data_IF_746817855084
#
_entry.id   IF_746817855084
#
_cell.length_a   1.000
_cell.length_b   1.000
_cell.length_c   1.000
_cell.angle_alpha   90.00
_cell.angle_beta   90.00
_cell.angle_gamma   90.00
#
_symmetry.space_group_name_H-M   'P 1'
#
loop_
_entity.id
_entity.type
_entity.pdbx_description
1 polymer ?
#
# COMPACT_ATOMS: atom_id res chain seq x y z
N UNK A 1 -5.20 7.89 -7.95
CA UNK A 1 -5.97 8.43 -7.27
C UNK A 1 -7.28 8.60 -8.07
N UNK A 2 -7.86 7.49 -8.32
CA UNK A 2 -9.61 6.75 -8.92
C UNK A 2 -10.24 6.59 -8.07
N UNK A 3 -11.16 7.09 -7.51
CA UNK A 3 -12.17 6.60 -6.18
C UNK A 3 -12.84 5.35 -6.14
N UNK A 4 -12.25 4.34 -7.17
CA UNK A 4 -12.54 3.35 -6.76
C UNK A 4 -11.19 2.52 -6.48
N UNK A 5 -9.64 2.89 -6.46
CA UNK A 5 -8.90 2.36 -6.04
C UNK A 5 -8.63 2.79 -4.70
N UNK A 6 -9.08 4.20 -4.71
CA UNK A 6 -9.15 4.89 -3.34
C UNK A 6 -9.97 4.22 -2.21
N UNK A 7 -10.86 3.70 -2.68
CA UNK A 7 -12.06 3.01 -1.62
C UNK A 7 -11.31 1.81 -1.34
N UNK A 8 -10.40 0.99 -1.83
CA UNK A 8 -9.58 -0.01 -2.00
C UNK A 8 -8.36 0.19 -0.95
N UNK A 9 -7.79 1.65 -0.76
CA UNK A 9 -6.22 1.77 0.04
C UNK A 9 -7.04 2.16 0.89
N UNK A 10 -8.23 2.97 1.78
CA UNK A 10 -8.65 3.77 3.09
C UNK A 10 -8.24 2.02 4.05
N UNK A 11 -8.87 0.73 3.66
CA UNK A 11 -8.86 -0.06 4.67
C UNK A 11 -7.13 -1.08 4.79
N UNK A 12 -6.98 -0.52 3.73
CA UNK A 12 -5.12 -0.95 3.78
C UNK A 12 -4.70 0.24 5.04
N UNK A 13 -4.96 1.71 4.98
CA UNK A 13 -4.04 2.67 6.18
C UNK A 13 -4.72 2.22 6.94
N UNK A 14 -6.05 1.74 7.62
CA UNK A 14 -6.76 1.84 8.36
C UNK A 14 -6.38 0.28 9.45
N UNK A 15 -6.13 -0.96 8.65
CA UNK A 15 -5.44 -2.22 8.61
C UNK A 15 -4.08 -2.26 9.00
N UNK A 16 -3.25 -1.11 8.40
CA UNK A 16 -1.85 -0.98 8.96
C UNK A 16 -1.60 -0.69 9.88
N UNK A 17 -2.79 0.38 10.52
CA UNK A 17 -2.54 1.18 12.24
C UNK A 17 -2.83 0.20 12.85
N UNK A 18 -4.22 -0.82 12.86
CA UNK A 18 -5.03 -2.21 13.24
C UNK A 18 -4.02 -3.05 13.75
N UNK A 19 -2.77 -3.40 12.71
CA UNK A 19 -1.75 -4.48 13.22
C UNK A 19 -0.21 -3.69 14.21
N UNK A 20 -0.40 -2.61 14.05
CA UNK A 20 0.73 -1.89 15.01
C UNK A 20 -0.01 -1.61 16.21
N UNK A 21 -1.25 -1.60 16.46
CA UNK A 21 -2.01 -1.13 17.58
C UNK A 21 -2.06 -2.48 18.17
N UNK A 22 -2.42 -3.63 17.77
CA UNK A 22 -2.33 -4.62 18.48
C UNK A 22 -1.02 -5.00 18.88
N UNK A 23 0.16 -5.24 18.14
CA UNK A 23 1.45 -5.46 18.72
C UNK A 23 1.53 -4.38 19.99
N UNK A 24 1.33 -3.17 20.28
CA UNK A 24 1.20 -2.59 21.55
C UNK A 24 0.38 -3.76 22.27
N UNK A 25 -0.71 -3.77 22.17
CA UNK A 25 -1.78 -4.11 22.89
C UNK A 25 -1.64 -5.65 23.53
N UNK A 26 -1.10 -6.43 22.06
CA UNK A 26 -0.02 -7.95 22.56
C UNK A 26 1.01 -7.71 23.69
N UNK A 27 1.20 -6.68 23.56
CA UNK A 27 3.14 -6.61 24.62
C UNK A 27 3.00 -5.75 25.29
N UNK A 28 1.91 -4.74 25.53
CA UNK A 28 2.15 -3.77 26.99
C UNK A 28 0.38 -3.80 27.65
N UNK A 29 -0.57 -4.62 26.60
CA UNK A 29 -2.13 -4.43 27.35
C UNK A 29 -2.63 -2.87 27.16
N UNK A 30 -1.89 -1.99 26.35
CA UNK A 30 -2.57 -0.95 25.94
C UNK A 30 -3.24 -0.51 24.63
N UNK A 31 -4.10 0.42 24.29
CA UNK A 31 -5.11 0.38 23.29
C UNK A 31 -5.80 -0.67 23.01
N UNK A 32 -6.32 -1.24 23.79
CA UNK A 32 -7.69 -2.10 23.54
C UNK A 32 -8.74 -1.46 22.92
N UNK A 33 -9.52 -0.24 23.58
CA UNK A 33 -10.61 0.20 22.77
C UNK A 33 -10.30 0.85 21.45
N UNK A 34 -8.88 1.42 21.37
CA UNK A 34 -8.18 1.60 20.03
C UNK A 34 -8.36 1.24 18.50
N UNK A 35 -7.95 -0.14 19.31
CA UNK A 35 -7.65 -1.44 18.34
C UNK A 35 -8.65 -2.13 18.07
N UNK A 36 -9.79 -2.07 18.79
CA UNK A 36 -11.20 -2.02 18.66
C UNK A 36 -11.80 -1.38 17.31
N UNK A 37 -11.31 0.03 17.76
CA UNK A 37 -12.34 0.55 16.76
C UNK A 37 -11.83 0.58 15.40
N UNK A 38 -10.38 0.47 15.75
CA UNK A 38 -9.62 0.14 13.96
C UNK A 38 -9.96 -0.94 13.16
N UNK A 39 -10.36 -2.07 14.38
CA UNK A 39 -10.74 -2.94 13.31
C UNK A 39 -12.18 -2.79 12.88
N UNK A 40 -13.51 -2.42 13.66
CA UNK A 40 -14.98 -1.47 13.01
C UNK A 40 -14.19 -0.65 12.10
N UNK A 41 -13.35 0.23 11.99
CA UNK A 41 -13.59 0.84 10.51
C UNK A 41 -12.43 0.44 9.68
N UNK A 42 -11.60 -0.45 9.85
CA UNK A 42 -10.96 -1.40 8.54
C UNK A 42 -12.12 -1.79 7.81
N UNK A 43 -12.64 -3.02 8.64
CA UNK A 43 -14.20 -3.51 8.33
C UNK A 43 -15.22 -2.80 7.21
N UNK A 44 -15.15 -1.74 8.04
CA UNK A 44 -16.12 -0.66 7.71
C UNK A 44 -16.11 0.17 6.43
N UNK A 45 -14.72 0.06 6.06
CA UNK A 45 -14.35 1.23 5.16
C UNK A 45 -14.13 -0.28 3.96
N UNK A 46 -13.78 -1.25 4.12
CA UNK A 46 -13.90 -2.42 3.17
C UNK A 46 -15.79 -2.07 2.63
N UNK A 47 -16.75 -2.43 3.26
CA UNK A 47 -18.28 -2.20 3.07
C UNK A 47 -18.18 -0.97 2.62
N UNK A 48 -17.76 -0.23 2.95
CA UNK A 48 -18.46 1.14 2.41
C UNK A 48 -17.56 1.11 0.85
N UNK A 49 -16.41 0.63 0.34
CA UNK A 49 -15.72 0.38 -0.40
C UNK A 49 -16.50 -0.42 -1.44
N UNK A 50 -17.37 -1.30 -0.96
CA UNK A 50 -18.46 -2.79 -2.05
C UNK A 50 -19.37 -1.38 -2.43
N UNK A 51 -19.97 -0.11 -1.40
CA UNK A 51 -20.61 0.68 -1.75
C UNK A 51 -20.63 1.23 -3.24
N UNK A 52 -19.39 2.04 -2.89
CA UNK A 52 -18.72 2.95 -4.05
C UNK A 52 -18.42 2.31 -5.06
N UNK A 53 -18.00 1.38 -5.39
CA UNK A 53 -18.22 1.12 -6.47
C UNK A 53 -19.59 0.02 -7.31
N UNK A 54 -20.58 -0.74 -6.76
CA UNK A 54 -21.43 -1.09 -7.32
C UNK A 54 -23.05 -0.35 -7.34
N UNK A 55 -22.62 0.76 -6.40
CA UNK A 55 -24.13 1.62 -6.28
C UNK A 55 -24.30 2.73 -7.65
N UNK A 56 -23.27 3.00 -8.43
CA UNK A 56 -23.42 3.75 -9.41
C UNK A 56 -23.34 5.10 -8.81
N UNK A 57 -22.91 5.69 -7.54
CA UNK A 57 -22.82 6.58 -7.45
C UNK A 57 -21.70 7.19 -7.79
N UNK A 58 -20.89 6.72 -7.99
CA UNK A 58 -19.17 7.14 -8.29
C UNK A 58 -19.29 7.24 -10.09
N UNK A 59 -18.89 8.27 -10.67
CA UNK A 59 -18.33 7.52 -12.44
C UNK A 59 -16.57 7.07 -11.69
N UNK A 60 -16.53 6.21 -12.76
CA UNK A 60 -14.72 6.01 -12.44
C UNK A 60 -14.60 5.17 -13.75
N UNK A 61 -13.88 4.40 -14.32
CA UNK A 61 -13.22 3.68 -15.45
C UNK A 61 -13.15 2.03 -14.55
N UNK A 62 -13.02 1.84 -13.23
CA UNK A 62 -13.02 1.23 -12.88
C UNK A 62 -14.30 0.40 -12.42
N UNK A 63 -15.20 1.32 -12.42
CA UNK A 63 -16.49 0.85 -11.87
C UNK A 63 -17.29 -0.21 -12.45
N UNK A 64 -17.89 -1.48 -11.59
CA UNK A 64 -18.24 -2.61 -12.34
C UNK A 64 -19.58 -2.75 -12.09
N UNK A 65 -20.62 -2.73 -13.04
CA UNK A 65 -22.23 -3.03 -13.21
C UNK A 65 -23.14 -2.03 -12.46
N UNK A 66 -23.26 -0.88 -12.73
CA UNK A 66 -24.09 0.28 -11.73
C UNK A 66 -25.80 -0.50 -11.42
N UNK A 67 -25.99 -0.63 -11.04
CA UNK A 67 -27.30 -1.13 -10.46
C UNK A 67 -27.69 -0.37 -8.75
N UNK A 68 -28.79 1.04 -9.10
CA UNK A 68 -28.78 1.60 -7.85
C UNK A 68 -30.02 0.66 -7.20
N UNK A 69 -30.83 -0.05 -7.49
CA UNK A 69 -31.62 -1.05 -6.12
C UNK A 69 -30.65 -1.83 -5.40
N UNK A 70 -29.12 -2.32 -5.89
CA UNK A 70 -28.17 -3.10 -5.56
C UNK A 70 -27.41 -1.96 -4.36
N UNK A 71 -27.17 -0.45 -4.37
CA UNK A 71 -26.80 0.38 -3.96
C UNK A 71 -27.50 0.58 -2.72
N UNK A 72 -28.50 0.46 -3.05
CA UNK A 72 -30.06 0.70 -1.23
C UNK A 72 -29.88 -0.55 -0.40
N UNK A 73 -29.68 -1.30 -1.01
CA UNK A 73 -29.47 -2.30 -0.26
C UNK A 73 -28.29 -2.69 0.53
N UNK A 74 -27.80 -2.57 0.01
CA UNK A 74 -25.53 -2.18 0.38
C UNK A 74 -25.71 -1.18 1.81
N UNK A 75 -26.60 -0.01 1.57
CA UNK A 75 -25.93 1.22 2.35
C UNK A 75 -26.93 0.89 3.50
N UNK A 76 -28.17 0.25 3.32
CA UNK A 76 -28.58 -0.24 4.35
C UNK A 76 -27.94 -1.60 5.27
N UNK A 77 -27.58 -2.42 4.78
CA UNK A 77 -26.62 -3.33 5.24
C UNK A 77 -25.18 -2.63 5.99
N UNK A 78 -24.79 -1.38 5.61
CA UNK A 78 -23.66 -0.53 5.80
C UNK A 78 -24.25 -0.15 7.29
N UNK A 79 -25.54 0.72 6.81
CA UNK A 79 -26.13 1.59 7.96
C UNK A 79 -25.83 0.61 9.35
N UNK A 80 -26.77 -0.57 9.46
CA UNK A 80 -26.93 -1.79 9.93
C UNK A 80 -25.19 -2.02 10.91
N UNK A 81 -24.54 -2.49 10.01
CA UNK A 81 -23.05 -3.19 10.60
C UNK A 81 -22.27 -1.94 11.08
N UNK A 82 -22.11 -0.91 10.65
CA UNK A 82 -21.57 0.80 11.25
C UNK A 82 -22.48 0.54 12.11
N UNK A 83 -23.76 1.04 12.03
CA UNK A 83 -24.03 2.01 13.20
C UNK A 83 -24.06 0.75 14.58
N UNK A 84 -24.47 -0.66 13.91
CA UNK A 84 -24.81 -1.56 15.31
C UNK A 84 -23.62 -1.81 16.03
N UNK A 85 -22.38 -1.71 14.97
CA UNK A 85 -20.80 -1.77 15.50
C UNK A 85 -20.40 -0.71 16.39
N UNK A 86 -20.73 0.35 15.78
CA UNK A 86 -20.21 1.62 16.81
C UNK A 86 -20.91 1.73 18.22
N UNK A 87 -22.57 1.34 17.82
CA UNK A 87 -23.16 1.60 18.76
C UNK A 87 -22.87 0.66 19.92
N UNK A 88 -22.33 -0.47 20.06
CA UNK A 88 -21.93 -1.56 20.49
C UNK A 88 -20.81 -1.14 21.14
N UNK A 89 -19.47 -0.58 20.07
CA UNK A 89 -18.60 -0.06 20.69
C UNK A 89 -18.46 1.10 21.87
N UNK A 90 -19.21 1.68 21.66
CA UNK A 90 -19.95 3.12 22.63
C UNK A 90 -20.69 3.06 24.12
N UNK A 91 -21.56 1.35 23.95
CA UNK A 91 -21.98 0.96 25.05
C UNK A 91 -20.84 0.28 25.55
N UNK A 92 -20.01 -0.50 25.41
CA UNK A 92 -19.20 -1.35 25.83
C UNK A 92 -17.35 -0.17 26.34
N UNK A 93 -17.69 0.72 26.20
CA UNK A 93 -16.75 1.22 26.12
C UNK A 93 -15.71 1.90 27.45
N UNK A 94 -16.91 1.57 28.52
CA UNK A 94 -16.44 1.91 30.12
C UNK A 94 -15.33 0.72 30.71
N UNK A 95 -15.76 -0.97 29.67
CA UNK A 95 -15.30 -2.08 30.31
C UNK A 95 -13.75 -2.19 30.30
N UNK A 96 -13.51 -1.31 28.75
CA UNK A 96 -12.03 -1.64 28.06
C UNK A 96 -11.52 -0.70 28.85
N UNK A 97 -10.08 -1.24 29.73
CA UNK A 97 -9.40 -0.77 30.14
C UNK A 97 -8.27 0.07 29.72
N UNK A 98 -8.11 1.43 30.33
CA UNK A 98 -6.89 2.42 29.78
C UNK A 98 -5.28 2.08 29.48
N UNK A 99 -5.18 0.96 30.06
CA UNK A 99 -3.75 0.56 29.49
C UNK A 99 -2.39 0.93 30.62
N UNK A 100 -1.27 0.66 30.32
CA UNK A 100 -0.50 1.01 30.70
C UNK A 100 -0.19 2.14 30.67
N UNK A 101 0.54 3.35 31.61
CA UNK A 101 1.41 4.42 31.03
C UNK A 101 2.71 4.46 30.88
N UNK A 102 3.15 5.46 29.10
CA UNK A 102 4.32 5.51 29.29
C UNK A 102 4.74 6.74 29.19
N UNK A 103 6.04 6.88 28.59
CA UNK A 103 6.63 8.40 27.98
C UNK A 103 6.28 9.32 26.76
N UNK A 104 6.36 10.20 26.66
CA UNK A 104 6.32 10.94 26.04
C UNK A 104 7.16 10.38 24.14
N UNK A 105 8.03 9.62 24.36
CA UNK A 105 9.29 10.19 24.33
C UNK A 105 9.37 8.16 24.33
N UNK A 106 8.95 7.29 23.75
CA UNK A 106 8.42 5.89 23.35
C UNK A 106 8.23 4.77 22.59
N UNK A 107 8.66 3.37 22.27
CA UNK A 107 7.82 2.74 20.90
C UNK A 107 6.69 3.34 21.72
N UNK A 108 5.93 2.93 21.97
CA UNK A 108 4.63 2.88 22.52
C UNK A 108 4.13 4.88 21.81
N UNK A 109 4.26 5.56 21.89
CA UNK A 109 3.82 6.87 21.23
C UNK A 109 4.14 6.92 20.23
N UNK A 110 5.49 6.66 19.46
CA UNK A 110 6.05 6.40 18.21
C UNK A 110 5.37 5.40 17.14
N UNK A 111 4.41 4.65 18.11
CA UNK A 111 3.24 3.80 17.41
C UNK A 111 1.68 4.08 17.30
N UNK A 112 1.66 5.04 18.56
CA UNK A 112 0.30 5.41 18.75
C UNK A 112 0.37 7.00 17.42
N UNK A 113 1.29 7.44 17.14
CA UNK A 113 1.79 8.87 16.68
C UNK A 113 1.63 7.96 15.17
N UNK A 114 1.96 7.42 14.66
CA UNK A 114 2.33 6.67 13.09
C UNK A 114 0.78 5.97 12.93
N UNK A 115 -0.50 5.26 14.08
CA UNK A 115 -1.63 4.52 14.34
C UNK A 115 -2.29 6.35 13.70
N UNK A 116 -2.15 7.39 14.37
CA UNK A 116 -3.15 8.40 14.19
C UNK A 116 -2.60 9.33 12.35
N UNK A 117 -1.33 9.04 12.43
CA UNK A 117 -1.08 9.70 10.86
C UNK A 117 -1.60 9.21 10.09
N UNK A 118 -1.94 7.68 10.29
CA UNK A 118 -2.41 6.61 9.30
C UNK A 118 -4.17 6.37 9.22
N UNK A 119 -5.08 7.02 10.45
CA UNK A 119 -6.23 7.22 10.35
C UNK A 119 -6.30 8.41 10.23
N UNK A 120 -6.06 9.38 10.06
CA UNK A 120 -5.68 10.73 9.39
C UNK A 120 -5.78 10.63 8.09
N UNK A 121 -4.73 10.12 7.09
CA UNK A 121 -4.37 9.88 6.27
C UNK A 121 -5.90 9.07 5.13
N UNK A 122 -6.42 8.24 6.07
CA UNK A 122 -7.07 7.47 5.43
C UNK A 122 -9.01 8.45 5.55
N UNK A 123 -9.27 8.69 6.53
CA UNK A 123 -10.15 10.21 6.64
C UNK A 123 -9.64 11.22 5.37
N UNK A 124 -8.46 11.75 5.53
CA UNK A 124 -8.34 13.00 4.08
C UNK A 124 -8.79 12.19 3.02
N UNK A 125 -8.36 10.77 2.41
CA UNK A 125 -8.71 10.44 1.38
C UNK A 125 -9.86 9.90 1.12
N UNK A 126 -10.94 9.45 2.42
CA UNK A 126 -12.21 9.51 2.57
C UNK A 126 -13.19 10.98 2.24
N UNK A 127 -12.50 11.75 2.77
CA UNK A 127 -12.95 13.09 2.65
C UNK A 127 -12.50 13.31 0.88
N UNK A 128 -11.19 13.05 0.60
CA UNK A 128 -11.36 13.81 -0.80
C UNK A 128 -12.59 12.84 -1.92
N UNK A 129 -12.82 12.21 -1.68
CA UNK A 129 -13.39 10.47 -2.57
C UNK A 129 -15.15 10.89 -2.39
N UNK A 130 -15.30 11.08 -0.73
CA UNK A 130 -16.86 11.79 -0.83
C UNK A 130 -17.10 12.56 -0.78
N UNK A 131 -15.90 13.57 -0.65
CA UNK A 131 -16.36 15.25 -1.20
C UNK A 131 -17.16 15.55 -2.56
N UNK A 132 -17.47 15.10 -3.74
CA UNK A 132 -17.85 15.37 -4.73
C UNK A 132 -19.26 14.65 -4.77
N UNK A 133 -19.74 13.64 -4.39
CA UNK A 133 -21.30 13.25 -3.72
C UNK A 133 -21.87 14.23 -2.97
N UNK A 134 -21.37 14.63 -1.76
CA UNK A 134 -21.82 15.44 -1.05
C UNK A 134 -22.55 16.19 -1.38
N UNK A 135 -21.15 17.59 -2.32
CA UNK A 135 -21.84 18.20 -3.35
C UNK A 135 -22.68 17.89 -4.19
N UNK A 136 -22.54 17.18 -4.83
CA UNK A 136 -23.87 16.44 -5.83
C UNK A 136 -25.24 16.35 -4.79
N UNK A 137 -25.08 15.84 -4.14
CA UNK A 137 -26.33 15.63 -3.25
C UNK A 137 -26.86 17.07 -2.43
N UNK A 138 -26.10 17.67 -1.64
CA UNK A 138 -26.90 18.61 -1.80
C UNK A 138 -27.73 20.04 -2.85
N UNK A 139 -27.29 19.42 -4.30
CA UNK A 139 -27.85 20.35 -5.40
C UNK A 139 -26.89 21.12 -6.15
N UNK A 140 -25.72 21.23 -5.39
CA UNK A 140 -24.92 22.04 -5.69
C UNK A 140 -24.27 21.32 -7.19
N UNK A 141 -22.64 22.13 -7.55
CA UNK A 141 -22.21 22.17 -8.81
C UNK A 141 -21.79 20.52 -9.32
N UNK A 142 -21.24 19.76 -10.03
CA UNK A 142 -20.47 18.60 -10.06
C UNK A 142 -19.10 18.42 -9.70
N UNK A 143 -18.55 18.34 -8.77
CA UNK A 143 -16.82 18.90 -8.71
C UNK A 143 -16.00 17.40 -9.17
N UNK A 144 -14.79 17.52 -9.45
CA UNK A 144 -13.88 16.84 -9.20
C UNK A 144 -12.69 16.71 -8.81
N UNK A 145 -12.10 15.59 -7.82
CA UNK A 145 -11.32 15.68 -6.79
C UNK A 145 -10.23 15.11 -7.23
N UNK A 146 -9.17 15.86 -7.76
CA UNK A 146 -8.23 14.88 -8.47
C UNK A 146 -6.47 14.51 -8.09
N UNK A 147 -5.40 14.28 -8.44
CA UNK A 147 -4.34 14.27 -7.89
C UNK A 147 -3.64 15.58 -7.18
N UNK A 148 -4.09 16.61 -7.02
CA UNK A 148 -3.51 17.74 -6.88
C UNK A 148 -3.85 17.91 -4.64
N UNK A 149 -4.92 17.56 -4.89
CA UNK A 149 -5.73 17.22 -3.56
C UNK A 149 -5.33 16.37 -2.70
N UNK A 150 -4.97 15.18 -3.17
CA UNK A 150 -5.00 14.10 -2.55
C UNK A 150 -3.18 14.12 -2.40
N UNK A 151 -2.17 14.41 -3.11
CA UNK A 151 -0.89 14.44 -2.89
C UNK A 151 -0.61 15.76 -2.41
N UNK A 152 -1.27 16.54 -1.68
CA UNK A 152 -0.87 18.18 -0.87
C UNK A 152 -1.35 17.69 0.61
N UNK A 153 -2.48 16.55 0.82
CA UNK A 153 -2.64 15.89 1.90
C UNK A 153 -1.75 14.67 2.26
N UNK A 154 -1.72 13.68 1.77
CA UNK A 154 -1.05 12.92 1.63
C UNK A 154 0.28 12.94 2.09
N UNK A 155 1.10 13.27 1.10
CA UNK A 155 2.36 13.22 0.99
C UNK A 155 2.75 13.79 2.50
N UNK A 156 2.25 15.20 3.00
CA UNK A 156 2.86 15.65 4.03
C UNK A 156 3.12 14.66 5.53
N UNK A 157 1.31 14.14 5.38
CA UNK A 157 1.11 13.06 6.85
C UNK A 157 1.96 11.93 6.14
N UNK A 158 2.80 11.27 5.17
CA UNK A 158 3.46 10.03 5.04
C UNK A 158 4.47 10.23 5.38
N UNK A 159 5.24 11.40 5.17
CA UNK A 159 6.44 11.92 5.21
C UNK A 159 6.68 11.61 6.67
N UNK A 160 6.15 12.21 7.70
CA UNK A 160 6.37 11.93 9.20
C UNK A 160 5.96 10.52 9.58
N UNK A 161 4.95 9.95 8.92
CA UNK A 161 4.52 8.26 9.28
C UNK A 161 5.88 7.51 9.38
N UNK A 162 6.49 7.84 7.41
CA UNK A 162 7.38 6.66 6.90
C UNK A 162 9.04 6.90 7.55
N UNK A 163 9.07 8.25 7.89
CA UNK A 163 10.52 8.20 9.19
C UNK A 163 10.32 8.02 10.13
N UNK A 164 8.87 8.35 11.09
CA UNK A 164 9.15 7.13 12.91
C UNK A 164 8.92 5.94 12.06
N UNK A 165 8.64 5.24 11.48
CA UNK A 165 9.04 3.77 10.60
C UNK A 165 10.58 3.32 10.94
N UNK A 166 11.32 4.24 10.72
CA UNK A 166 12.63 4.19 10.99
C UNK A 166 13.40 4.21 12.30
N UNK A 167 12.46 4.90 13.23
CA UNK A 167 12.64 5.15 14.55
C UNK A 167 11.94 4.08 15.83
N UNK A 168 10.84 3.79 15.07
CA UNK A 168 10.33 3.13 16.29
C UNK A 168 10.33 1.70 16.55
N UNK A 169 11.01 0.87 15.53
CA UNK A 169 11.52 -0.69 15.87
C UNK A 169 12.79 -0.42 16.56
N UNK A 170 13.44 0.89 16.64
CA UNK A 170 14.64 0.95 17.82
C UNK A 170 14.54 1.88 18.80
N UNK A 171 13.59 2.23 19.29
CA UNK A 171 13.22 3.10 20.70
C UNK A 171 12.43 2.03 21.21
N UNK A 172 12.83 1.84 22.85
CA UNK A 172 12.68 1.28 24.24
C UNK A 172 10.85 1.62 24.31
N UNK A 173 10.47 0.43 24.83
CA UNK A 173 9.30 0.40 25.67
C UNK A 173 9.51 1.28 26.94
N UNK A 174 8.10 1.70 26.93
CA UNK A 174 8.05 2.70 27.87
C UNK A 174 8.52 3.96 28.59
N UNK A 175 9.85 4.48 27.82
CA UNK A 175 10.94 5.41 27.67
C UNK A 175 11.88 4.45 27.31
N UNK A 176 12.46 6.35 26.32
CA UNK A 176 13.75 6.31 25.19
C UNK A 176 13.75 7.63 25.68
N UNK A 177 15.55 7.85 25.32
CA UNK A 177 15.96 9.11 25.46
C UNK A 177 16.12 9.56 23.72
N UNK A 178 16.06 10.75 23.72
CA UNK A 178 15.93 11.66 22.30
C UNK A 178 17.58 11.80 22.22
N UNK A 179 18.38 12.23 22.89
CA UNK A 179 19.77 12.47 22.57
C UNK A 179 20.62 10.87 22.21
N UNK A 180 19.69 9.63 22.77
CA UNK A 180 20.55 8.42 22.84
C UNK A 180 19.78 8.05 21.17
N UNK A 181 19.16 7.99 20.70
CA UNK A 181 18.34 7.98 19.90
C UNK A 181 18.99 8.21 18.81
N UNK A 182 19.11 10.31 18.86
CA UNK A 182 19.74 10.94 17.99
C UNK A 182 20.99 10.30 17.82
N UNK A 183 22.10 10.43 18.72
CA UNK A 183 23.49 9.40 18.37
C UNK A 183 23.61 8.16 17.73
N UNK A 184 22.55 7.30 17.82
CA UNK A 184 22.04 5.46 17.73
C UNK A 184 22.33 5.89 15.85
N UNK A 185 21.02 6.45 15.80
CA UNK A 185 20.50 7.00 14.06
C UNK A 185 21.79 8.05 13.38
N UNK A 186 22.24 8.92 13.63
CA UNK A 186 22.98 9.79 12.77
C UNK A 186 23.77 9.42 12.00
N UNK A 187 24.25 8.27 11.65
CA UNK A 187 24.82 7.75 10.42
C UNK A 187 24.16 6.73 9.51
N UNK A 188 22.85 6.40 10.35
CA UNK A 188 21.70 6.37 9.25
C UNK A 188 20.74 7.35 8.17
N UNK A 189 21.01 8.60 9.59
CA UNK A 189 20.27 9.55 8.78
C UNK A 189 21.11 10.48 7.84
N UNK A 190 22.83 10.25 8.24
CA UNK A 190 23.76 10.92 7.19
C UNK A 190 23.85 10.57 6.29
N UNK A 191 23.55 9.10 5.79
CA UNK A 191 23.73 8.23 4.70
C UNK A 191 22.65 8.34 4.04
N UNK A 192 21.48 8.40 4.65
CA UNK A 192 20.07 8.72 3.89
C UNK A 192 20.18 10.25 2.84
N UNK A 193 20.34 11.11 3.97
CA UNK A 193 20.49 12.50 3.34
C UNK A 193 21.82 12.85 2.20
N UNK A 194 23.01 12.14 2.28
CA UNK A 194 23.90 12.48 1.27
C UNK A 194 23.52 11.30 0.06
N UNK A 195 23.03 10.34 0.30
CA UNK A 195 22.25 9.64 -0.87
C UNK A 195 21.08 10.84 -1.90
N UNK A 196 20.48 10.98 -0.71
CA UNK A 196 18.92 12.05 -1.27
C UNK A 196 19.35 13.28 -2.61
N UNK A 197 21.01 13.95 -2.04
CA UNK A 197 21.48 14.87 -2.51
C UNK A 197 22.24 13.93 -3.66
N UNK A 198 23.12 13.00 -4.07
CA UNK A 198 23.75 13.10 -4.75
C UNK A 198 22.98 11.65 -5.42
N UNK A 199 21.89 10.74 -5.30
CA UNK A 199 21.50 9.85 -6.66
C UNK A 199 21.20 10.48 -7.22
N UNK A 200 20.11 11.51 -6.79
CA UNK A 200 19.08 12.14 -8.58
C UNK A 200 19.62 12.83 -9.72
N UNK A 201 20.84 13.16 -8.82
CA UNK A 201 21.83 13.56 -10.18
C UNK A 201 22.38 12.44 -11.68
N UNK A 202 22.30 11.38 -10.96
CA UNK A 202 22.36 9.99 -11.85
C UNK A 202 21.10 9.88 -13.10
N UNK A 203 19.47 10.82 -12.74
CA UNK A 203 18.75 10.45 -13.75
C UNK A 203 18.68 11.68 -14.17
N UNK A 204 19.39 12.52 -14.22
CA UNK A 204 19.94 13.95 -15.08
C UNK A 204 19.50 15.02 -14.96
N UNK A 205 18.52 14.99 -13.72
CA UNK A 205 18.52 16.54 -12.80
C UNK A 205 17.87 16.21 -11.36
N UNK A 206 18.04 17.04 -10.56
CA UNK A 206 17.59 16.41 -8.99
C UNK A 206 16.47 17.31 -9.04
N UNK A 207 15.23 16.54 -8.16
CA UNK A 207 13.84 17.33 -8.34
C UNK A 207 13.88 16.86 -6.86
N UNK A 208 13.13 17.44 -6.19
CA UNK A 208 12.98 17.68 -4.62
C UNK A 208 12.54 16.89 -4.07
N UNK A 209 11.02 16.64 -4.50
CA UNK A 209 10.27 15.19 -4.11
C UNK A 209 10.62 13.76 -4.37
N UNK A 210 11.86 13.93 -5.45
CA UNK A 210 12.23 12.43 -5.98
C UNK A 210 13.47 11.66 -4.50
N UNK A 211 14.09 13.55 -4.53
CA UNK A 211 15.31 13.49 -3.51
C UNK A 211 14.83 13.07 -1.90
N UNK A 212 13.29 13.36 -1.38
CA UNK A 212 12.77 12.86 -0.63
C UNK A 212 12.06 11.72 -0.08
N UNK A 213 11.54 11.37 -1.37
CA UNK A 213 11.39 10.00 -1.70
C UNK A 213 12.31 8.99 -1.39
N UNK A 214 13.87 9.56 -1.90
CA UNK A 214 14.80 8.37 -1.87
C UNK A 214 15.74 8.70 -0.83
N UNK A 215 15.59 9.80 0.05
CA UNK A 215 16.10 10.15 1.18
C UNK A 215 15.42 8.98 2.38
N UNK A 216 14.01 8.66 2.74
CA UNK A 216 13.51 8.13 3.19
C UNK A 216 13.05 6.13 3.05
N UNK A 217 13.24 6.53 1.53
CA UNK A 217 13.50 4.53 1.39
C UNK A 217 15.19 4.17 1.89
N UNK A 218 15.93 5.44 1.79
CA UNK A 218 17.08 4.79 2.51
C UNK A 218 17.22 4.57 3.74
N UNK A 219 16.55 6.02 4.44
CA UNK A 219 16.37 5.71 5.87
C UNK A 219 15.24 4.72 6.83
N UNK A 220 14.83 4.02 5.94
CA UNK A 220 13.97 2.71 6.66
C UNK A 220 15.40 1.62 6.25
N UNK A 221 15.56 1.48 5.06
CA UNK A 221 17.09 0.34 4.66
C UNK A 221 17.99 0.50 5.46
N UNK A 222 18.60 1.71 5.99
CA UNK A 222 19.64 1.67 7.01
C UNK A 222 19.03 1.98 8.27
N UNK A 223 18.10 1.82 8.95
CA UNK A 223 17.67 1.54 10.19
C UNK A 223 17.10 0.51 10.66
N UNK A 224 16.67 -0.16 9.23
CA UNK A 224 16.90 -1.74 9.21
C UNK A 224 18.06 -2.37 9.44
N UNK A 225 18.42 -2.42 8.53
CA UNK A 225 20.22 -3.34 8.79
C UNK A 225 21.05 -2.65 10.15
N UNK A 226 20.83 -1.33 10.75
CA UNK A 226 21.05 -0.95 12.27
C UNK A 226 20.34 -2.12 13.25
N UNK A 227 18.92 -2.17 13.34
CA UNK A 227 18.24 -2.90 13.98
C UNK A 227 18.43 -4.51 13.94
N UNK A 228 18.80 -5.15 12.94
CA UNK A 228 19.16 -5.96 12.64
C UNK A 228 20.52 -6.51 12.96
N UNK A 229 21.34 -5.52 13.50
CA UNK A 229 22.57 -5.23 13.39
C UNK A 229 22.52 -5.64 15.43
N UNK A 230 22.09 -4.54 15.84
CA UNK A 230 21.86 -4.38 17.54
C UNK A 230 21.07 -5.71 17.71
N UNK A 231 19.81 -5.88 17.45
CA UNK A 231 19.41 -7.25 17.12
C UNK A 231 20.55 -8.35 18.06
N UNK A 232 21.36 -8.64 16.59
CA UNK A 232 22.29 -9.42 16.85
C UNK A 232 23.81 -9.40 17.65
N UNK A 233 24.05 -8.26 17.81
CA UNK A 233 25.09 -7.80 19.04
C UNK A 233 24.66 -8.05 20.16
N UNK A 234 23.37 -7.81 20.76
CA UNK A 234 22.48 -8.17 21.92
C UNK A 234 21.45 -9.34 22.34
N UNK A 235 21.99 -10.76 21.26
CA UNK A 235 22.22 -12.00 21.59
C UNK A 235 22.69 -12.36 22.03
N UNK A 236 22.94 -12.89 22.99
CA UNK A 236 23.41 -13.69 24.28
C UNK A 236 23.85 -14.74 24.31
N UNK A 237 25.04 -14.98 24.45
CA UNK A 237 26.07 -16.46 24.27
C UNK A 237 27.39 -16.34 23.29
N UNK A 238 27.95 -17.14 23.60
CA UNK A 238 29.40 -16.98 22.33
C UNK A 238 29.15 -17.68 20.78
N UNK A 239 28.05 -17.22 20.20
CA UNK A 239 27.49 -17.73 19.11
C UNK A 239 28.32 -16.84 17.83
N UNK A 240 28.60 -17.52 16.69
CA UNK A 240 28.77 -16.98 15.41
C UNK A 240 27.70 -15.71 15.08
N UNK A 241 28.01 -14.41 13.91
CA UNK A 241 27.23 -14.07 13.23
C UNK A 241 25.83 -14.62 12.54
N UNK A 242 26.33 -15.70 11.64
CA UNK A 242 25.28 -16.39 11.49
C UNK A 242 24.40 -17.24 12.08
N UNK A 243 25.04 -17.89 13.35
CA UNK A 243 23.70 -18.47 14.30
C UNK A 243 23.16 -17.40 14.82
N UNK A 244 23.54 -16.55 15.04
CA UNK A 244 23.00 -15.25 16.18
C UNK A 244 21.40 -14.78 15.09
N UNK A 245 21.93 -14.77 13.38
CA UNK A 245 20.97 -14.44 12.77
C UNK A 245 19.77 -15.81 13.27
N UNK A 246 20.36 -16.84 12.53
CA UNK A 246 19.14 -17.62 12.54
C UNK A 246 18.30 -18.04 13.47
N UNK A 247 18.40 -17.91 15.00
CA UNK A 247 17.77 -17.53 16.30
C UNK A 247 16.85 -16.48 16.45
N UNK A 248 16.98 -15.71 15.34
CA UNK A 248 15.58 -14.33 15.70
C UNK A 248 14.41 -15.18 15.04
N UNK A 249 13.31 -14.39 15.57
CA UNK A 249 11.91 -15.09 15.30
C UNK A 249 11.17 -14.89 14.32
N UNK A 250 10.50 -15.33 13.50
CA UNK A 250 9.97 -15.23 12.03
C UNK A 250 9.15 -14.08 12.06
N UNK A 251 7.97 -13.63 13.01
CA UNK A 251 7.70 -12.24 13.57
C UNK A 251 8.59 -10.91 13.23
N UNK A 252 9.57 -11.15 13.78
CA UNK A 252 10.93 -10.16 13.65
C UNK A 252 11.18 -9.75 12.56
N UNK A 253 12.04 -10.93 11.56
CA UNK A 253 12.28 -11.23 10.25
C UNK A 253 10.84 -10.56 9.09
N UNK A 254 9.87 -11.03 9.68
CA UNK A 254 8.65 -10.35 9.01
C UNK A 254 8.00 -8.89 8.99
N UNK A 255 8.47 -8.56 10.22
CA UNK A 255 8.66 -6.98 10.16
C UNK A 255 9.58 -6.36 9.27
N UNK A 256 10.70 -6.60 9.84
CA UNK A 256 11.67 -6.06 8.76
C UNK A 256 11.27 -6.00 7.33
N UNK A 257 11.07 -7.26 7.16
CA UNK A 257 10.79 -7.44 5.11
C UNK A 257 9.66 -6.76 5.00
N UNK A 258 8.65 -6.77 5.77
CA UNK A 258 7.55 -5.58 5.85
C UNK A 258 8.02 -4.11 5.39
N UNK A 259 8.77 -3.39 6.11
CA UNK A 259 8.72 -2.52 6.32
C UNK A 259 10.46 -2.27 4.70
N UNK A 260 11.16 -3.18 4.70
CA UNK A 260 11.93 -3.30 3.56
C UNK A 260 11.16 -3.33 2.29
N UNK A 261 10.18 -3.91 2.30
CA UNK A 261 9.25 -3.61 0.92
C UNK A 261 8.59 -2.37 0.38
N UNK A 262 8.09 -1.72 1.59
CA UNK A 262 7.37 -0.10 1.84
C UNK A 262 8.93 0.51 1.42
N UNK A 263 10.24 0.45 1.48
CA UNK A 263 11.40 1.42 0.96
C UNK A 263 11.20 1.02 -0.33
N UNK A 264 11.45 -0.40 -1.10
CA UNK A 264 11.42 -0.49 -2.25
C UNK A 264 10.20 0.41 -2.73
N UNK A 265 8.93 -0.02 -2.82
CA UNK A 265 7.62 0.76 -2.91
C UNK A 265 8.32 1.91 -3.51
N UNK A 266 8.70 2.72 -2.15
CA UNK A 266 9.09 4.06 -2.21
C UNK A 266 10.29 4.80 -3.35
N UNK A 267 10.65 3.67 -3.57
CA UNK A 267 11.89 3.82 -4.77
C UNK A 267 11.26 3.71 -5.97
N UNK A 268 10.38 2.69 -6.20
CA UNK A 268 9.81 2.68 -7.28
C UNK A 268 8.36 3.70 -8.04
N UNK A 269 8.01 3.99 -6.84
CA UNK A 269 6.75 5.68 -6.91
C UNK A 269 7.32 6.41 -6.90
N UNK A 270 8.61 6.85 -6.49
CA UNK A 270 9.29 7.94 -6.35
C UNK A 270 10.36 8.34 -7.58
N UNK A 271 10.35 7.50 -8.39
CA UNK A 271 11.48 7.24 -9.87
C UNK A 271 10.50 7.31 -10.88
N UNK A 272 9.74 6.17 -10.74
CA UNK A 272 8.42 6.75 -11.72
C UNK A 272 7.88 7.82 -12.03
N UNK A 273 7.53 8.60 -10.75
CA UNK A 273 6.93 10.01 -10.95
C UNK A 273 7.61 11.03 -11.29
N UNK A 274 8.81 11.11 -10.61
CA UNK A 274 9.83 12.05 -10.70
C UNK A 274 10.65 11.91 -12.28
N UNK A 275 10.94 11.03 -12.51
CA UNK A 275 11.33 10.77 -13.96
C UNK A 275 10.80 10.09 -14.91
N UNK A 276 9.70 9.66 -15.17
CA UNK A 276 9.15 9.17 -16.42
C UNK A 276 9.75 10.10 -17.92
N UNK A 277 9.70 9.88 -18.94
CA UNK A 277 9.67 10.35 -20.15
C UNK A 277 8.02 10.05 -21.09
N UNK A 278 7.22 11.05 -21.44
CA UNK A 278 6.22 10.69 -22.17
C UNK A 278 6.15 11.61 -23.90
N UNK A 279 5.92 11.35 -24.34
CA UNK A 279 5.43 11.97 -25.87
C UNK A 279 4.44 11.00 -26.22
N UNK A 280 3.65 12.54 -26.92
CA UNK A 280 2.25 12.22 -27.37
C UNK A 280 2.48 12.81 -28.75
N UNK A 281 2.42 11.85 -29.70
CA UNK A 281 3.09 12.43 -31.32
C UNK A 281 2.43 11.63 -32.63
N UNK A 282 1.94 12.33 -33.47
CA UNK A 282 1.28 12.03 -34.80
C UNK A 282 2.88 11.66 -35.29
N UNK A 283 3.12 10.02 -35.97
CA UNK A 283 3.54 9.49 -36.42
C UNK A 283 3.06 8.85 -37.84
N UNK A 284 3.76 8.84 -39.28
CA UNK A 284 3.51 8.35 -40.37
C UNK A 284 5.27 7.21 -40.01
N UNK A 285 4.39 6.31 -41.29
CA UNK A 285 5.56 5.16 -41.66
C UNK A 285 6.69 5.79 -41.64
N UNK A 286 7.90 5.05 -40.93
CA UNK A 286 8.91 5.53 -41.23
C UNK A 286 9.55 6.57 -39.79
N UNK A 287 8.63 7.39 -38.88
CA UNK A 287 8.71 8.43 -38.38
C UNK A 287 9.70 7.79 -36.89
N UNK A 288 10.23 8.37 -36.17
CA UNK A 288 10.84 8.23 -35.38
C UNK A 288 10.47 9.28 -34.22
N UNK A 289 10.71 8.46 -32.91
CA UNK A 289 10.53 9.52 -31.52
C UNK A 289 11.54 9.02 -30.54
N UNK A 290 11.86 9.79 -29.56
CA UNK A 290 12.89 9.50 -28.55
C UNK A 290 12.56 10.02 -27.41
N UNK A 291 12.15 8.86 -26.10
CA UNK A 291 12.04 9.08 -24.88
C UNK A 291 12.52 8.24 -23.81
N UNK A 292 13.15 8.77 -22.60
CA UNK A 292 14.00 8.32 -22.07
C UNK A 292 15.40 7.13 -22.41
N UNK A 293 16.26 7.87 -23.47
CA UNK A 293 17.34 7.50 -23.86
C UNK A 293 16.49 6.10 -24.76
N UNK A 294 15.52 5.84 -25.12
CA UNK A 294 14.90 5.43 -26.43
C UNK A 294 14.63 5.80 -27.63
N UNK A 295 14.60 4.87 -28.97
CA UNK A 295 14.15 5.61 -30.06
C UNK A 295 13.01 4.62 -30.42
N UNK A 296 12.12 4.95 -30.94
CA UNK A 296 10.99 4.54 -31.13
C UNK A 296 10.35 4.40 -32.69
N UNK A 297 10.42 4.03 -33.47
CA UNK A 297 9.96 3.72 -35.11
C UNK A 297 8.73 3.31 -35.75
N UNK A 298 8.14 3.95 -36.05
CA UNK A 298 6.82 3.44 -36.75
C UNK A 298 6.82 2.66 -37.78
N UNK A 299 6.57 1.40 -37.98
CA UNK A 299 7.35 0.66 -38.94
C UNK A 299 5.65 0.39 -40.20
N UNK A 300 4.59 1.27 -39.27
CA UNK A 300 3.33 1.10 -39.56
C UNK A 300 2.31 0.08 -38.75
N UNK A 301 0.83 0.23 -40.15
CA UNK A 301 -0.06 -0.86 -39.10
C UNK A 301 -0.81 -1.86 -40.02
N UNK A 302 -0.75 -2.55 -39.62
CA UNK A 302 -1.64 -4.21 -40.03
C UNK A 302 -3.16 -4.39 -39.62
N UNK A 303 -3.91 -4.67 -40.14
CA UNK A 303 -5.17 -5.02 -39.56
C UNK A 303 -5.23 -6.92 -39.15
N UNK A 304 -5.97 -7.12 -37.97
CA UNK A 304 -5.63 -7.95 -37.44
C UNK A 304 -6.89 -8.17 -36.79
N UNK A 305 -7.21 -9.63 -37.32
CA UNK A 305 -9.07 -10.05 -36.64
C UNK A 305 -8.37 -10.87 -35.77
N UNK A 306 -8.89 -10.77 -34.36
CA UNK A 306 -9.35 -11.49 -33.39
C UNK A 306 -10.27 -12.31 -32.89
N UNK A 307 -10.83 -13.22 -31.80
CA UNK A 307 -11.50 -13.85 -31.84
C UNK A 307 -12.77 -13.44 -31.49
N UNK A 308 -12.92 -12.36 -31.22
CA UNK A 308 -13.96 -11.40 -30.80
C UNK A 308 -14.09 -9.85 -31.10
N UNK A 309 -12.87 -9.77 -31.60
CA UNK A 309 -12.83 -8.25 -31.80
C UNK A 309 -12.46 -8.25 -33.33
N UNK A 310 -11.89 -6.60 -33.99
CA UNK A 310 -10.66 -6.27 -34.72
C UNK A 310 -9.81 -5.68 -34.84
N UNK A 311 -8.89 -5.40 -34.78
CA UNK A 311 -7.78 -4.82 -34.69
C UNK A 311 -6.44 -4.01 -35.56
N UNK A 312 -6.40 -2.32 -35.66
CA UNK A 312 -5.53 -2.05 -36.05
C UNK A 312 -4.30 -2.52 -34.99
N UNK A 313 -3.20 -2.80 -35.53
CA UNK A 313 -1.71 -3.55 -34.90
C UNK A 313 -0.99 -2.65 -35.56
N UNK A 314 0.03 -2.06 -34.45
CA UNK A 314 1.36 -1.11 -34.92
C UNK A 314 2.21 -2.21 -34.88
N UNK A 315 3.28 -2.17 -35.62
CA UNK A 315 4.59 -2.31 -35.56
C UNK A 315 5.33 -1.24 -34.88
N UNK A 316 6.20 -1.40 -33.75
CA UNK A 316 6.67 -0.18 -33.70
C UNK A 316 8.22 -1.11 -33.32
N UNK A 317 9.35 -1.22 -34.14
CA UNK A 317 11.14 -0.98 -33.72
C UNK A 317 11.42 -0.42 -32.38
N UNK A 318 11.73 -0.69 -31.47
CA UNK A 318 12.54 0.13 -30.25
C UNK A 318 13.77 -0.43 -30.37
N UNK A 319 14.60 0.82 -30.29
CA UNK A 319 16.08 0.68 -30.02
C UNK A 319 16.85 1.66 -29.13
N UNK A 320 17.87 1.35 -28.37
CA UNK A 320 18.60 2.11 -27.53
C UNK A 320 20.05 2.18 -28.42
N UNK A 321 20.69 3.33 -28.53
CA UNK A 321 22.34 3.50 -28.45
C UNK A 321 22.58 2.90 -30.42
N UNK A 322 21.76 3.08 -30.98
CA UNK A 322 21.65 2.39 -32.70
C UNK A 322 20.97 1.27 -32.85
N UNK A 323 21.23 0.46 -31.46
CA UNK A 323 20.72 -1.27 -31.62
C UNK A 323 19.33 -1.56 -31.28
N UNK A 324 18.80 -2.17 -32.47
CA UNK A 324 17.10 -2.69 -32.03
C UNK A 324 17.30 -3.87 -31.04
N UNK A 325 16.56 -3.12 -29.44
CA UNK A 325 16.61 -3.85 -28.81
C UNK A 325 14.90 -5.02 -28.64
N UNK A 326 14.17 -4.59 -29.27
CA UNK A 326 12.62 -5.05 -29.26
C UNK A 326 11.76 -4.10 -30.30
N UNK A 327 10.81 -5.49 -30.61
CA UNK A 327 9.80 -4.58 -31.79
C UNK A 327 8.55 -4.81 -30.89
N UNK A 328 7.64 -3.97 -30.82
CA UNK A 328 6.44 -3.69 -30.07
C UNK A 328 5.21 -3.53 -30.86
N UNK A 329 4.11 -4.05 -30.20
CA UNK A 329 2.82 -4.52 -31.46
C UNK A 329 1.57 -3.93 -30.61
N UNK A 330 1.27 -2.83 -30.03
CA UNK A 330 0.00 -1.86 -29.71
C UNK A 330 -1.16 -1.96 -30.69
N UNK A 331 -1.94 -1.96 -29.90
CA UNK A 331 -3.59 -2.36 -31.19
C UNK A 331 -4.49 -1.07 -30.45
N UNK A 332 -5.26 -1.27 -31.38
CA UNK A 332 -6.48 -0.36 -31.42
C UNK A 332 -7.59 -1.52 -31.84
N UNK A 333 -8.47 -2.14 -30.78
CA UNK A 333 -9.28 -3.20 -30.88
C UNK A 333 -10.92 -2.18 -31.11
N UNK A 334 -11.53 -2.78 -31.54
CA UNK A 334 -13.13 -2.95 -32.01
C UNK A 334 -13.91 -3.92 -31.75
N UNK A 335 -14.78 -3.73 -30.79
CA UNK A 335 -15.32 -5.31 -30.00
C UNK A 335 -16.87 -4.82 -30.84
N UNK A 336 -17.27 -5.56 -31.97
CA UNK A 336 -18.77 -5.64 -32.26
C UNK A 336 -19.66 -5.88 -31.59
N UNK A 337 -19.56 -6.65 -30.69
CA UNK A 337 -20.65 -6.99 -29.41
C UNK A 337 -20.97 -5.89 -28.63
N UNK A 338 -20.69 -5.35 -28.54
CA UNK A 338 -20.35 -4.27 -27.73
C UNK A 338 -20.57 -3.04 -27.95
N UNK A 339 -19.51 -2.84 -29.56
CA UNK A 339 -19.86 -1.20 -29.76
C UNK A 339 -18.42 -0.54 -29.49
N UNK A 340 -17.92 -1.17 -28.49
CA UNK A 340 -16.40 -0.32 -27.99
C UNK A 340 -15.52 -0.64 -28.36
N UNK A 341 -14.64 0.59 -28.46
CA UNK A 341 -13.45 0.79 -29.19
C UNK A 341 -12.23 1.05 -27.92
N UNK A 342 -11.53 -0.30 -27.39
CA UNK A 342 -10.28 -0.26 -26.62
C UNK A 342 -8.82 0.06 -27.19
N UNK A 343 -7.98 0.74 -26.60
CA UNK A 343 -6.82 0.16 -26.96
C UNK A 343 -6.02 -0.61 -26.45
N UNK A 344 -5.43 -1.74 -26.98
CA UNK A 344 -4.24 -2.35 -25.98
C UNK A 344 -3.11 -2.07 -26.30
N UNK A 345 -2.07 -1.53 -24.69
CA UNK A 345 -0.98 -0.76 -24.85
C UNK A 345 0.00 -2.38 -25.49
N UNK A 346 1.37 -1.94 -26.14
CA UNK A 346 1.84 -2.72 -25.59
C UNK A 346 3.09 -2.46 -24.80
N UNK A 347 3.56 -3.33 -24.05
CA UNK A 347 4.43 -3.01 -22.85
C UNK A 347 5.61 -3.98 -22.71
N UNK A 348 6.99 -3.11 -22.30
CA UNK A 348 7.85 -4.26 -22.51
C UNK A 348 8.54 -3.69 -20.78
N UNK A 349 8.24 -4.64 -20.27
CA UNK A 349 8.68 -4.49 -18.81
C UNK A 349 9.93 -5.34 -18.53
N UNK A 350 10.36 -4.75 -17.61
CA UNK A 350 11.94 -4.63 -16.86
C UNK A 350 12.40 -4.59 -15.63
N UNK A 351 13.76 -5.02 -14.53
CA UNK A 351 13.54 -4.98 -13.60
C UNK A 351 14.14 -3.15 -13.46
N UNK A 352 14.69 -2.51 -14.23
CA UNK A 352 14.87 -0.89 -14.02
C UNK A 352 13.77 0.33 -14.75
N UNK A 353 12.85 -0.54 -15.67
CA UNK A 353 12.24 0.77 -16.92
C UNK A 353 11.77 -0.57 -17.35
N UNK A 354 10.69 0.13 -17.65
CA UNK A 354 9.24 -0.25 -18.57
C UNK A 354 9.08 0.64 -19.51
N UNK A 355 8.76 0.06 -20.87
CA UNK A 355 8.35 0.89 -21.92
C UNK A 355 6.90 0.73 -22.26
N UNK A 356 6.27 1.83 -22.20
CA UNK A 356 4.68 1.14 -22.83
C UNK A 356 4.54 2.59 -24.38
N UNK A 357 3.80 1.97 -24.98
CA UNK A 357 3.15 2.25 -26.22
C UNK A 357 2.10 1.77 -26.51
N UNK A 358 1.17 3.05 -26.64
CA UNK A 358 -0.47 3.20 -27.09
C UNK A 358 -0.74 3.80 -28.13
N UNK A 359 -1.56 2.97 -29.13
CA UNK A 359 -2.41 4.13 -30.19
C UNK A 359 -3.79 4.93 -29.92
N UNK A 360 -3.66 6.07 -30.58
CA UNK A 360 -4.51 6.99 -30.32
C UNK A 360 -5.90 6.36 -31.58
N UNK A 361 -6.01 7.66 -32.36
CA UNK A 361 -6.96 7.79 -33.42
C UNK A 361 -6.43 7.74 -34.56
N UNK A 362 -6.38 7.55 -35.73
CA UNK A 362 -5.72 7.55 -36.97
C UNK A 362 -6.24 8.90 -37.25
N UNK A 363 -4.82 9.65 -38.31
CA UNK A 363 -4.94 10.97 -38.25
C UNK A 363 -4.80 11.17 -40.01
N UNK A 364 -4.96 11.96 -40.37
CA UNK A 364 -4.71 12.45 -41.96
C UNK A 364 -3.36 11.80 -42.35
N UNK A 365 -3.24 11.17 -43.78
CA UNK A 365 -2.06 10.89 -44.61
C UNK A 365 -1.57 9.50 -44.14
N UNK A 366 -2.44 8.64 -43.23
CA UNK A 366 -2.10 7.82 -43.00
C UNK A 366 -1.24 7.07 -41.63
N UNK A 367 -1.05 8.50 -40.98
CA UNK A 367 -0.10 8.41 -39.85
C UNK A 367 -1.39 8.24 -38.69
N UNK A 368 -1.08 7.80 -37.84
CA UNK A 368 -1.58 7.81 -36.10
C UNK A 368 -1.01 8.43 -35.08
N UNK A 369 -1.74 8.53 -34.06
CA UNK A 369 -1.63 9.41 -32.81
C UNK A 369 -0.83 8.59 -31.98
N UNK A 370 0.49 8.27 -31.48
CA UNK A 370 1.32 7.38 -30.84
C UNK A 370 1.35 8.17 -29.46
N UNK A 371 1.62 7.43 -28.40
CA UNK A 371 1.87 7.72 -27.48
C UNK A 371 2.63 7.06 -26.28
N UNK A 372 4.26 7.03 -26.59
CA UNK A 372 5.10 6.42 -25.68
C UNK A 372 5.30 6.91 -24.48
N UNK A 373 6.05 6.18 -23.61
CA UNK A 373 6.14 5.93 -22.09
C UNK A 373 7.44 5.60 -22.20
N UNK A 374 8.40 6.09 -21.29
CA UNK A 374 9.47 5.30 -20.70
C UNK A 374 9.37 5.74 -18.94
N UNK A 375 9.51 4.38 -18.12
CA UNK A 375 9.02 4.66 -16.95
C UNK A 375 10.08 3.78 -15.79
N UNK A 376 10.86 4.85 -15.47
CA UNK A 376 11.61 3.99 -14.45
C UNK A 376 11.58 3.08 -13.04
N UNK A 377 11.60 2.23 -13.19
CA UNK A 377 11.42 0.77 -11.63
C UNK A 377 10.18 0.87 -11.52
N UNK A 378 8.68 1.02 -12.15
CA UNK A 378 7.78 0.50 -12.11
C UNK A 378 7.47 -0.90 -11.39
N UNK A 379 8.47 -1.99 -11.75
CA UNK A 379 8.47 -3.28 -11.22
C UNK A 379 8.66 -3.36 -9.74
N UNK A 380 9.29 -2.05 -9.31
CA UNK A 380 9.71 -2.39 -7.93
C UNK A 380 8.50 -1.53 -6.93
N UNK A 381 7.52 -1.10 -7.24
CA UNK A 381 6.18 -0.79 -7.06
C UNK A 381 5.44 -2.56 -6.52
N UNK A 382 4.96 -2.98 -7.82
CA UNK A 382 5.00 -4.45 -7.26
C UNK A 382 5.89 -5.47 -6.25
N UNK A 383 7.37 -5.29 -6.70
CA UNK A 383 8.08 -5.93 -6.20
C UNK A 383 7.73 -5.78 -4.07
N UNK A 384 8.04 -4.33 -4.21
CA UNK A 384 7.55 -3.45 -2.82
C UNK A 384 6.09 -4.29 -1.90
N UNK A 385 5.28 -4.20 -2.83
CA UNK A 385 3.90 -4.71 -2.69
C UNK A 385 4.22 -6.54 -2.32
N UNK A 386 4.66 -7.01 -2.94
CA UNK A 386 5.30 -8.47 -2.89
C UNK A 386 5.98 -8.86 -1.65
N UNK A 387 7.00 -8.43 -1.42
CA UNK A 387 7.68 -8.03 -0.14
C UNK A 387 6.52 -7.53 1.24
N UNK A 388 6.01 -6.83 0.81
CA UNK A 388 5.14 -6.29 2.01
C UNK A 388 4.15 -7.74 2.67
N UNK A 389 3.48 -8.65 1.38
CA UNK A 389 2.75 -9.59 1.44
C UNK A 389 3.47 -10.99 2.38
N UNK A 390 4.74 -11.09 1.68
CA UNK A 390 5.46 -12.11 2.42
C UNK A 390 6.26 -12.02 3.84
N UNK A 391 6.26 -10.13 4.26
CA UNK A 391 6.82 -10.14 5.30
C UNK A 391 5.95 -10.81 6.42
N UNK A 392 4.44 -10.25 5.98
CA UNK A 392 2.72 -10.79 6.48
C UNK A 392 2.57 -12.03 6.85
N UNK A 393 3.26 -12.79 5.91
CA UNK A 393 3.17 -14.09 5.41
C UNK A 393 4.18 -14.70 6.75
N UNK A 394 5.17 -14.61 6.80
CA UNK A 394 6.78 -14.87 7.38
C UNK A 394 5.55 -14.22 9.31
N UNK A 395 5.34 -13.25 9.03
CA UNK A 395 4.80 -13.06 10.60
C UNK A 395 3.92 -13.86 11.22
N UNK A 396 2.84 -14.66 10.33
CA UNK A 396 1.70 -15.06 10.63
C UNK A 396 2.52 -16.61 10.84
N UNK A 397 3.98 -17.04 10.15
CA UNK A 397 3.93 -18.18 10.28
C UNK A 397 4.99 -18.65 11.77
N UNK A 398 4.91 -17.60 12.57
CA UNK A 398 5.97 -17.59 13.75
C UNK A 398 5.44 -19.09 14.70
N UNK A 399 6.18 -19.52 15.36
CA UNK A 399 5.83 -21.03 16.20
C UNK A 399 5.11 -20.11 17.47
N UNK A 400 5.21 -18.82 17.77
CA UNK A 400 4.18 -18.40 18.65
C UNK A 400 3.16 -18.57 18.36
N UNK A 401 2.09 -18.55 17.68
CA UNK A 401 0.68 -18.60 17.60
C UNK A 401 0.61 -20.13 17.62
N UNK A 402 1.10 -21.00 17.19
CA UNK A 402 1.17 -22.58 17.58
C UNK A 402 1.27 -23.12 18.71
N UNK A 403 2.40 -22.54 19.53
CA UNK A 403 2.01 -22.48 21.14
C UNK A 403 1.40 -22.30 21.86
N UNK A 404 0.86 -20.99 21.20
CA UNK A 404 -0.72 -20.30 22.01
C UNK A 404 -1.94 -21.68 21.56
N UNK A 405 -2.09 -22.02 20.62
CA UNK A 405 -3.05 -22.80 20.28
C UNK A 405 -3.10 -23.88 20.84
N UNK A 406 -1.69 -24.50 21.07
CA UNK A 406 -1.19 -26.20 21.62
C UNK A 406 -1.89 -26.07 23.00
N UNK A 407 -1.21 -24.99 23.75
CA UNK A 407 -1.94 -24.48 25.18
C UNK A 407 -3.27 -24.20 25.27
N UNK A 408 -4.06 -23.42 24.36
CA UNK A 408 -5.20 -23.50 24.25
C UNK A 408 -5.69 -24.85 24.20
N UNK A 409 -5.74 -25.68 23.19
CA UNK A 409 -6.67 -27.18 23.31
C UNK A 409 -6.44 -27.87 24.63
N UNK A 410 -5.06 -28.02 25.00
CA UNK A 410 -4.90 -28.77 26.61
C UNK A 410 -5.51 -27.77 27.40
N UNK A 411 -5.83 -26.64 27.60
CA UNK A 411 -6.34 -26.21 28.32
C UNK A 411 -8.16 -26.77 28.06
N UNK A 412 -9.20 -26.69 27.06
CA UNK A 412 -9.80 -27.30 26.66
C UNK A 412 -10.03 -28.43 27.24
N UNK A 413 -9.34 -29.30 26.82
CA UNK A 413 -8.93 -31.02 27.04
C UNK A 413 -9.44 -31.50 28.43
N UNK A 414 -8.16 -30.59 29.54
CA UNK A 414 -9.09 -30.26 30.99
C UNK A 414 -9.94 -29.25 31.40
N UNK A 415 -10.59 -28.70 31.03
CA UNK A 415 -11.48 -28.30 31.06
C UNK A 415 -12.58 -29.75 30.65
N UNK A 416 -12.62 -30.52 29.67
CA UNK A 416 -13.42 -31.45 29.05
C UNK A 416 -13.57 -32.59 30.10
N UNK A 417 -12.16 -32.50 30.61
CA UNK A 417 -12.00 -33.84 31.72
C UNK A 417 -12.02 -33.81 33.16
N UNK A 418 -12.32 -32.61 33.43
CA UNK A 418 -13.36 -32.60 34.68
C UNK A 418 -14.46 -32.74 35.22
N UNK A 419 -14.82 -34.00 35.97
CA UNK A 419 -15.97 -34.23 35.98
C UNK A 419 -17.36 -33.24 36.50
N UNK A 420 -18.48 -33.25 35.61
CA UNK A 420 -19.50 -32.15 36.51
C UNK A 420 -19.40 -32.35 37.46
N UNK A 421 -19.56 -31.20 38.54
CA UNK A 421 -20.17 -31.90 39.99
C UNK A 421 -21.44 -32.11 40.64
N UNK A 422 -21.28 -33.13 40.93
CA UNK A 422 -22.57 -33.98 40.92
C UNK A 422 -23.95 -33.03 41.36
N UNK A 423 -25.00 -32.90 40.84
CA UNK A 423 -26.26 -31.88 41.25
C UNK A 423 -26.28 -32.45 42.73
N UNK A 424 -26.29 -31.97 43.97
CA UNK A 424 -26.94 -32.39 45.13
C UNK A 424 -28.00 -32.56 45.16
N UNK A 425 -29.04 -33.77 44.67
CA UNK A 425 -30.22 -33.89 45.20
C UNK A 425 -30.63 -34.43 46.33
N UNK A 426 -31.26 -32.82 46.64
CA UNK A 426 -31.45 -32.70 48.02
C UNK A 426 -33.09 -33.67 48.36
N UNK A 427 -32.65 -34.90 48.25
CA UNK A 427 -34.22 -35.10 48.99
C UNK A 427 -34.26 -35.20 50.58
N UNK A 428 -35.14 -33.88 50.44
CA UNK A 428 -36.16 -33.88 51.59
C UNK A 428 -36.76 -34.61 52.09
N UNK A 429 -36.25 -35.74 53.18
CA UNK A 429 -37.61 -36.24 54.23
C UNK A 429 -37.95 -35.30 55.17
N UNK A 430 -39.14 -35.53 55.19
CA UNK A 430 -40.09 -35.34 56.34
C UNK A 430 -41.54 -35.60 55.48
#
# INVERSE_FOLDING_TARGET
WDPVENASFMPWLVGTALIHSLAVTEKRGGFKSWTVLLAIAAFSLSLLGTFLVRSGVLTSVHAFATDPKRGIFILVFLAFVIGGSLLLYAWRARQVGLGGKFDVVSRESMLLSNNVLLAVAAGSVLLGTLYPLIVDALGMAKLSVGPPYFNSVFVPLMVPAVFLMGIGPIARWKKASLPELAVRLRWAFLASVVTALILPFTFGQWKPLASLGLMLALWIVSTALLNIWERVKSTSGKFGVLQKLGMQSRSYYGMQLAHLGVAVFIVGVTLVTGYQSEQDVRMGIGDTVNAGGYSFRFNGITDVAGPNYQAARAEIEVSKNGNVVNKMYPEKRSYTATGSVMTETAIDTGLFRDLYISLGEPVSGGAWSVRVYYKPFVSWIWGGAILMAMGGGLALSDRRYALAARKQRQALEQKRQQPIPAMATAAKEV
#
